data_IF_813475362771
#
_entry.id   IF_813475362771
#
_cell.length_a   1.000
_cell.length_b   1.000
_cell.length_c   1.000
_cell.angle_alpha   90.00
_cell.angle_beta   90.00
_cell.angle_gamma   90.00
#
_symmetry.space_group_name_H-M   'P 1'
#
loop_
_entity.id
_entity.type
_entity.pdbx_description
1 polymer ?
#
# COMPACT_ATOMS: atom_id res chain seq x y z
N UNK A 1 16.81 11.74 2.44
CA UNK A 1 15.60 12.69 2.42
C UNK A 1 14.67 12.90 3.42
N UNK A 2 14.96 13.85 4.68
CA UNK A 2 13.39 13.55 5.61
C UNK A 2 12.28 14.45 5.01
N UNK A 3 11.44 13.71 4.93
CA UNK A 3 10.43 14.00 4.41
C UNK A 3 9.37 15.47 5.28
N UNK A 4 9.64 15.87 6.63
CA UNK A 4 9.70 17.38 6.67
C UNK A 4 10.45 18.16 6.24
N UNK A 5 11.39 18.24 6.21
CA UNK A 5 12.08 18.96 5.25
C UNK A 5 11.26 19.65 3.90
N UNK A 6 11.41 18.85 3.14
CA UNK A 6 9.87 18.73 1.77
C UNK A 6 8.70 19.45 2.08
N UNK A 7 8.03 19.25 3.39
CA UNK A 7 7.03 19.72 3.56
C UNK A 7 7.28 20.94 4.21
N UNK A 8 8.10 21.42 4.59
CA UNK A 8 8.50 22.91 5.36
C UNK A 8 8.75 23.59 4.16
N UNK A 9 9.76 23.27 3.45
CA UNK A 9 10.00 23.92 1.88
C UNK A 9 8.81 23.86 1.03
N UNK A 10 7.81 23.26 0.49
CA UNK A 10 6.69 23.60 0.06
C UNK A 10 5.98 24.64 0.40
N UNK A 11 5.67 24.75 2.15
CA UNK A 11 4.70 25.77 2.90
C UNK A 11 5.33 27.13 2.48
N UNK A 12 6.60 27.20 2.81
CA UNK A 12 7.11 28.40 2.69
C UNK A 12 7.91 28.95 1.39
N UNK A 13 8.01 28.00 0.44
CA UNK A 13 9.02 28.77 -0.79
C UNK A 13 7.51 29.63 -1.77
N UNK A 14 8.42 30.61 -2.03
CA UNK A 14 7.61 31.77 -3.38
C UNK A 14 7.43 31.14 -4.30
N UNK A 15 6.52 31.58 -4.98
CA UNK A 15 6.10 30.51 -6.40
C UNK A 15 7.17 30.91 -7.26
N UNK A 16 8.23 30.32 -7.91
CA UNK A 16 9.19 30.64 -8.45
C UNK A 16 8.92 30.10 -10.24
N UNK A 17 8.72 31.02 -10.74
CA UNK A 17 8.26 31.12 -12.15
C UNK A 17 9.17 29.81 -12.90
N UNK A 18 8.83 28.96 -13.26
CA UNK A 18 9.42 28.05 -14.06
C UNK A 18 9.77 26.95 -12.97
N UNK A 19 9.81 26.71 -11.63
CA UNK A 19 10.14 25.79 -10.92
C UNK A 19 8.78 24.69 -10.85
N UNK A 20 9.32 23.78 -11.40
CA UNK A 20 8.11 21.95 -10.79
C UNK A 20 7.84 22.22 -9.61
N UNK A 21 6.79 22.68 -8.97
CA UNK A 21 5.88 22.23 -7.83
C UNK A 21 5.75 20.64 -7.89
N UNK A 22 6.05 20.33 -6.61
CA UNK A 22 5.96 19.13 -6.15
C UNK A 22 4.47 19.30 -5.15
N UNK A 23 3.39 18.45 -5.43
CA UNK A 23 2.29 18.40 -5.04
C UNK A 23 1.98 17.04 -4.55
N UNK A 24 1.84 17.62 -3.38
CA UNK A 24 1.87 16.58 -2.45
C UNK A 24 0.09 15.70 -2.37
N UNK A 25 -0.82 16.47 -3.26
CA UNK A 25 -1.87 15.96 -3.14
C UNK A 25 -1.99 15.40 -4.79
N UNK A 26 -0.85 14.90 -5.28
CA UNK A 26 -0.95 14.65 -7.12
C UNK A 26 -1.40 12.83 -7.03
N UNK A 27 -2.39 12.29 -7.15
CA UNK A 27 -2.83 11.46 -6.74
C UNK A 27 -1.65 9.97 -6.91
N UNK A 28 0.15 10.15 -7.49
CA UNK A 28 0.77 8.96 -7.70
C UNK A 28 1.30 9.78 -6.14
N UNK A 29 1.27 10.72 -5.45
CA UNK A 29 2.24 10.75 -4.28
C UNK A 29 1.02 10.11 -3.80
N UNK A 30 -0.01 10.19 -3.14
CA UNK A 30 -0.91 9.48 -2.52
C UNK A 30 -1.24 7.92 -2.52
N UNK A 31 -1.28 7.82 -3.68
CA UNK A 31 -1.16 6.04 -3.75
C UNK A 31 0.50 5.64 -3.57
N UNK A 32 1.28 6.20 -3.76
CA UNK A 32 2.06 5.51 -2.88
C UNK A 32 2.59 5.47 -1.64
N UNK A 33 2.28 6.66 -1.16
CA UNK A 33 1.89 6.82 0.24
C UNK A 33 1.07 5.81 1.15
N UNK A 34 -0.31 5.31 0.31
CA UNK A 34 -1.33 4.60 0.66
C UNK A 34 -0.67 2.71 0.56
N UNK A 35 0.34 2.23 -0.57
CA UNK A 35 1.09 1.29 -0.71
C UNK A 35 2.01 1.18 0.42
N UNK A 36 2.55 2.18 1.20
CA UNK A 36 3.56 2.48 2.14
C UNK A 36 2.90 1.59 3.39
N UNK A 37 2.20 2.63 3.04
CA UNK A 37 0.94 2.10 4.63
C UNK A 37 0.73 0.73 5.00
N UNK A 38 0.23 0.13 3.31
CA UNK A 38 -0.13 -1.41 3.77
C UNK A 38 1.28 -2.55 3.90
N UNK A 39 2.81 -1.85 3.25
CA UNK A 39 3.95 -2.88 3.23
C UNK A 39 4.30 -2.16 5.22
N UNK A 40 3.79 -1.31 5.62
CA UNK A 40 4.64 -0.38 6.68
C UNK A 40 4.71 -1.95 8.49
N UNK A 41 3.88 -2.70 8.25
CA UNK A 41 3.78 -3.69 9.19
C UNK A 41 4.27 -5.12 8.84
N UNK A 42 5.02 -6.03 9.68
CA UNK A 42 5.68 -6.84 9.27
C UNK A 42 4.09 -7.67 8.89
N UNK A 43 2.92 -7.96 10.10
CA UNK A 43 2.05 -8.80 9.73
C UNK A 43 0.80 -8.33 8.72
N UNK A 44 1.22 -7.34 7.99
CA UNK A 44 0.47 -7.25 7.09
C UNK A 44 1.35 -8.11 5.48
N UNK A 45 2.24 -7.64 5.80
CA UNK A 45 3.14 -8.35 4.94
C UNK A 45 2.90 -9.99 4.57
N UNK A 46 3.47 -10.58 5.87
CA UNK A 46 3.19 -11.90 6.08
C UNK A 46 1.33 -12.42 5.19
N UNK A 47 0.98 -11.93 6.09
CA UNK A 47 -0.89 -11.97 5.13
C UNK A 47 -0.83 -12.14 4.10
N UNK A 48 -0.02 -10.97 3.27
CA UNK A 48 -0.46 -10.45 2.20
C UNK A 48 0.50 -12.18 1.24
N UNK A 49 1.29 -12.64 1.97
CA UNK A 49 2.53 -13.24 1.40
C UNK A 49 1.43 -14.91 1.35
N UNK A 50 1.02 -15.17 2.34
CA UNK A 50 -0.07 -16.38 2.63
C UNK A 50 -1.22 -15.84 1.24
N UNK A 51 -1.91 -15.39 1.06
CA UNK A 51 -2.80 -15.12 0.18
C UNK A 51 -2.21 -15.35 -1.19
N UNK A 52 -0.91 -14.73 -0.94
CA UNK A 52 -0.48 -14.73 -2.75
C UNK A 52 0.08 -15.97 -3.01
N UNK A 53 0.51 -17.11 -2.04
CA UNK A 53 0.82 -18.51 -2.05
C UNK A 53 -0.71 -19.12 -2.52
N UNK A 54 -1.80 -18.90 -2.16
CA UNK A 54 -3.00 -19.80 -2.46
C UNK A 54 -3.48 -19.50 -3.70
N UNK A 55 -3.48 -20.88 -4.23
CA UNK A 55 -3.96 -20.96 -5.97
C UNK A 55 -5.87 -20.95 -5.68
N UNK A 56 -6.59 -20.21 -4.76
CA UNK A 56 -7.56 -20.06 -4.40
C UNK A 56 -8.23 -18.88 -3.83
N UNK A 57 -9.38 -18.19 -3.70
CA UNK A 57 -9.60 -17.17 -2.54
C UNK A 57 -9.62 -17.87 -0.96
N UNK A 58 -9.31 -17.39 0.19
CA UNK A 58 -9.32 -18.08 1.31
C UNK A 58 -10.06 -17.49 2.11
N UNK A 59 -10.62 -18.84 2.67
CA UNK A 59 -11.90 -18.31 4.18
C UNK A 59 -11.21 -18.79 5.23
N UNK A 60 -11.49 -17.94 5.93
CA UNK A 60 -11.16 -18.12 7.37
C UNK A 60 -10.12 -18.61 8.17
N UNK A 61 -9.36 -19.41 7.22
CA UNK A 61 -7.75 -19.87 7.45
C UNK A 61 -6.44 -19.39 8.22
N UNK A 62 -6.65 -17.75 7.61
CA UNK A 62 -5.59 -16.86 8.01
C UNK A 62 -4.75 -16.89 9.49
N UNK A 63 -5.68 -16.86 10.51
CA UNK A 63 -5.63 -16.61 11.68
C UNK A 63 -4.99 -17.69 12.24
N UNK A 64 -5.25 -19.00 11.84
CA UNK A 64 -4.52 -20.57 12.50
C UNK A 64 -2.53 -20.10 11.67
N UNK A 65 -2.51 -19.83 10.28
CA UNK A 65 -1.73 -19.28 9.85
C UNK A 65 -0.43 -18.24 10.33
N UNK A 66 -1.24 -17.43 10.45
CA UNK A 66 -0.42 -15.86 11.15
C UNK A 66 -0.47 -15.92 12.14
N UNK A 67 -1.07 -16.87 12.96
CA UNK A 67 -0.71 -17.07 14.72
C UNK A 67 -0.97 -15.51 15.36
N UNK A 68 -1.80 -14.50 15.10
CA UNK A 68 -2.09 -13.78 15.47
C UNK A 68 -3.75 -13.66 15.90
N UNK A 69 -3.91 -13.30 17.32
CA UNK A 69 -6.11 -13.31 17.40
C UNK A 69 -6.68 -12.44 16.53
N UNK A 70 -7.69 -13.55 15.74
CA UNK A 70 -8.92 -12.76 15.22
C UNK A 70 -8.94 -11.51 14.32
N UNK A 71 -9.44 -10.72 16.17
CA UNK A 71 -9.48 -9.07 16.01
C UNK A 71 -8.36 -8.37 14.92
N UNK A 72 -6.80 -9.07 15.84
CA UNK A 72 -5.66 -8.43 14.98
C UNK A 72 -5.50 -8.66 13.64
N UNK A 73 -5.70 -9.77 13.08
CA UNK A 73 -5.84 -10.27 11.55
C UNK A 73 -6.87 -9.09 10.96
N UNK A 74 -8.41 -8.86 11.48
CA UNK A 74 -9.28 -8.16 11.24
C UNK A 74 -9.04 -6.58 10.80
N UNK A 75 -7.84 -6.20 11.69
CA UNK A 75 -7.98 -5.07 11.59
C UNK A 75 -6.91 -4.55 10.33
N UNK A 76 -5.93 -5.89 10.31
CA UNK A 76 -4.29 -5.70 9.32
C UNK A 76 -5.48 -5.62 8.02
N UNK A 77 -5.87 -7.05 7.73
CA UNK A 77 -7.16 -6.94 6.78
C UNK A 77 -8.04 -6.00 6.45
N UNK A 78 -8.79 -5.00 7.29
CA UNK A 78 -9.35 -4.08 7.04
C UNK A 78 -7.98 -2.50 5.98
N UNK A 79 -7.29 -2.74 6.83
CA UNK A 79 -6.14 -1.89 5.96
C UNK A 79 -5.70 -2.14 4.70
N UNK A 80 -5.41 -3.46 4.89
CA UNK A 80 -5.01 -3.76 2.83
C UNK A 80 -6.37 -3.65 2.11
N UNK A 81 -7.52 -4.37 2.13
CA UNK A 81 -8.49 -3.77 1.62
C UNK A 81 -8.90 -2.75 1.38
N UNK A 82 -8.88 -1.87 2.58
CA UNK A 82 -8.93 -0.55 2.01
C UNK A 82 -8.17 0.42 0.94
N UNK A 83 -6.97 -0.18 1.29
CA UNK A 83 -6.26 0.21 -0.07
C UNK A 83 -6.06 -0.07 -1.59
N UNK A 84 -7.53 -1.56 -1.75
CA UNK A 84 -8.02 -1.71 -2.82
C UNK A 84 -7.10 -3.24 -3.32
N UNK A 85 -6.45 -3.96 -2.43
CA UNK A 85 -5.73 -4.80 -2.66
C UNK A 85 -6.09 -6.55 -2.28
N UNK A 86 -8.00 -6.44 -2.22
CA UNK A 86 -8.40 -7.76 -1.71
C UNK A 86 -9.92 -7.38 -2.42
N UNK A 87 -9.80 -8.25 -2.57
CA UNK A 87 -11.31 -9.07 -3.30
C UNK A 87 -12.12 -9.91 -2.51
N UNK A 88 -13.24 -9.98 -2.52
CA UNK A 88 -13.71 -10.99 -1.74
C UNK A 88 -15.29 -10.68 -1.08
N UNK A 89 -15.87 -11.14 -0.43
CA UNK A 89 -16.91 -11.20 0.67
C UNK A 89 -16.88 -10.96 2.08
N UNK A 90 -16.89 -9.47 2.92
CA UNK A 90 -16.76 -9.54 3.91
C UNK A 90 -17.70 -9.17 4.91
N UNK A 91 -18.85 -9.80 4.41
CA UNK A 91 -20.28 -9.70 4.95
C UNK A 91 -20.56 -11.45 5.64
N UNK A 92 -20.89 -11.74 6.61
CA UNK A 92 -21.62 -12.65 7.49
C UNK A 92 -20.55 -13.94 8.19
N UNK A 93 -20.76 -14.86 8.07
CA UNK A 93 -19.80 -15.68 8.91
C UNK A 93 -18.80 -16.40 8.34
N UNK A 94 -19.01 -16.35 6.88
CA UNK A 94 -17.78 -16.57 5.82
C UNK A 94 -17.64 -15.56 5.23
N UNK A 95 -15.96 -14.75 5.65
CA UNK A 95 -15.29 -13.64 5.41
C UNK A 95 -14.13 -14.72 4.08
N UNK A 96 -14.47 -14.66 2.64
CA UNK A 96 -13.61 -15.01 1.86
C UNK A 96 -12.85 -14.18 1.00
N UNK A 97 -11.82 -14.18 0.92
CA UNK A 97 -11.12 -13.25 -0.06
C UNK A 97 -9.60 -13.69 -0.47
N UNK A 98 -9.00 -13.13 -2.17
CA UNK A 98 -8.17 -13.44 -2.64
C UNK A 98 -7.05 -11.16 -2.82
N UNK A 99 -6.46 -11.71 -3.39
CA UNK A 99 -5.53 -10.76 -3.98
C UNK A 99 -6.55 -10.25 -5.05
N UNK A 100 -6.65 -8.85 -5.36
CA UNK A 100 -7.30 -8.34 -6.73
C UNK A 100 -6.18 -7.77 -6.96
N UNK A 101 -5.41 -8.65 -8.31
CA UNK A 101 -4.06 -8.75 -8.91
C UNK A 101 -3.98 -7.61 -9.68
N UNK A 102 -5.44 -6.84 -10.55
CA UNK A 102 -4.80 -5.69 -10.89
C UNK A 102 -4.67 -4.63 -10.58
N UNK A 103 -4.73 -4.22 -9.05
CA UNK A 103 -4.52 -3.38 -8.17
C UNK A 103 -3.00 -3.56 -8.04
N UNK A 104 -2.86 -4.74 -7.76
CA UNK A 104 -1.11 -5.17 -7.21
C UNK A 104 -0.60 -4.37 -8.67
N UNK A 105 -0.18 -4.94 -9.78
CA UNK A 105 -0.14 -4.55 -11.23
C UNK A 105 -0.02 -2.99 -11.11
N UNK A 106 -0.58 -2.38 -11.15
CA UNK A 106 -0.60 -0.95 -10.86
C UNK A 106 0.23 -0.36 -9.94
N UNK A 107 -0.25 -1.02 -8.66
CA UNK A 107 0.75 -0.96 -7.31
C UNK A 107 2.54 -1.05 -7.83
N UNK A 108 2.85 -1.99 -8.58
CA UNK A 108 4.30 -2.83 -8.78
C UNK A 108 4.50 -1.54 -9.91
N UNK A 109 3.71 -0.83 -11.11
CA UNK A 109 4.36 0.13 -11.89
C UNK A 109 4.40 1.31 -10.96
N UNK A 110 3.91 1.80 -10.51
CA UNK A 110 4.10 3.04 -9.89
C UNK A 110 4.73 3.08 -9.10
N UNK A 111 5.28 1.90 -8.07
CA UNK A 111 6.39 1.93 -7.40
C UNK A 111 7.73 1.51 -8.65
N UNK A 112 7.47 1.15 -9.48
CA UNK A 112 8.89 0.62 -10.64
C UNK A 112 9.30 2.17 -11.16
N UNK A 113 8.09 2.84 -11.65
CA UNK A 113 8.81 4.11 -11.94
C UNK A 113 9.37 5.08 -10.91
N UNK A 114 8.79 4.91 -9.62
CA UNK A 114 9.03 5.62 -8.71
C UNK A 114 10.33 5.68 -8.42
N UNK A 115 11.13 4.46 -8.45
CA UNK A 115 12.42 3.67 -8.46
C UNK A 115 13.48 4.62 -9.08
N UNK A 116 12.69 4.09 -10.51
CA UNK A 116 13.58 4.12 -11.73
C UNK A 116 13.77 6.05 -11.52
N UNK A 117 12.94 6.68 -11.64
CA UNK A 117 12.70 8.12 -11.42
C UNK A 117 13.74 8.53 -10.89
N UNK A 118 13.88 7.98 -9.29
CA UNK A 118 14.56 8.13 -8.46
C UNK A 118 16.23 8.22 -8.30
N UNK A 119 16.53 6.43 -9.08
CA UNK A 119 18.20 6.21 -9.15
C UNK A 119 18.55 6.73 -10.23
N UNK A 120 17.76 7.02 -11.17
CA UNK A 120 18.45 8.08 -12.54
C UNK A 120 18.92 9.07 -11.89
N UNK A 121 19.20 9.67 -10.88
CA UNK A 121 19.09 11.20 -10.90
C UNK A 121 20.72 11.50 -9.53
N UNK A 122 20.64 9.96 -9.12
CA UNK A 122 21.79 9.54 -7.55
C UNK A 122 23.25 10.16 -8.41
N UNK A 123 23.70 11.11 -7.80
CA UNK A 123 25.64 11.75 -7.83
C UNK A 123 26.15 10.50 -7.83
#
# INVERSE_FOLDING_TARGET
MQYYDLFVYLSHKPKIMGATKIDIHDPKVTEIATIAKVFAHPARVAILQYISRQNSCICNDIVDEIGLAQATISQHLKVINDAGLLEGNFHGKSICYCLNLERFQKFQELLNSFFNTTTSNCC
#
